data_IF_503443785672
#
_entry.id   IF_503443785672
#
_cell.length_a   1.000
_cell.length_b   1.000
_cell.length_c   1.000
_cell.angle_alpha   90.00
_cell.angle_beta   90.00
_cell.angle_gamma   90.00
#
_symmetry.space_group_name_H-M   'P 1'
#
loop_
_entity.id
_entity.type
_entity.pdbx_description
1 polymer ?
#
# COMPACT_ATOMS: atom_id res chain seq x y z
N UNK A 1 16.77 1.06 3.72
CA UNK A 1 15.34 2.01 3.04
C UNK A 1 14.21 1.06 4.16
N UNK A 2 14.00 2.11 5.06
CA UNK A 2 12.86 2.23 5.78
C UNK A 2 11.54 1.89 5.59
N UNK A 3 10.90 0.40 5.59
CA UNK A 3 9.65 0.29 5.50
C UNK A 3 8.71 1.07 6.32
N UNK A 4 8.75 1.36 7.66
CA UNK A 4 8.09 2.31 7.85
C UNK A 4 7.87 3.67 7.41
N UNK A 5 8.85 4.37 6.83
CA UNK A 5 8.27 5.29 6.04
C UNK A 5 8.05 5.20 5.15
N UNK A 6 8.23 4.52 4.38
CA UNK A 6 7.61 4.10 3.25
C UNK A 6 5.51 4.05 3.08
N UNK A 7 5.57 3.34 4.19
CA UNK A 7 4.07 2.82 4.97
C UNK A 7 3.57 4.09 5.41
N UNK A 8 4.33 5.48 5.88
CA UNK A 8 3.13 6.22 6.47
C UNK A 8 3.35 7.36 5.30
N UNK A 9 4.39 7.36 4.22
CA UNK A 9 4.08 7.98 3.04
C UNK A 9 2.67 7.79 1.73
N UNK A 10 2.71 6.51 2.16
CA UNK A 10 1.95 5.15 1.30
C UNK A 10 0.67 5.50 1.48
N UNK A 11 0.45 5.95 3.44
CA UNK A 11 -0.85 5.69 3.70
C UNK A 11 -1.37 7.29 3.86
N UNK A 12 -0.45 8.86 3.97
CA UNK A 12 -0.73 9.85 3.33
C UNK A 12 -1.05 9.97 1.97
N UNK A 13 -0.63 9.43 1.28
CA UNK A 13 -1.04 9.53 -0.18
C UNK A 13 -2.44 9.49 -0.29
N UNK A 14 -2.89 7.89 0.27
CA UNK A 14 -4.35 6.93 0.43
C UNK A 14 -5.00 8.31 0.86
N UNK A 15 -5.11 8.54 1.93
CA UNK A 15 -5.81 9.95 2.65
C UNK A 15 -6.29 10.69 2.00
N UNK A 16 -5.31 11.38 1.50
CA UNK A 16 -5.44 12.75 0.61
C UNK A 16 -5.74 13.89 1.42
N UNK A 17 -5.98 14.18 2.54
CA UNK A 17 -6.39 14.96 3.38
C UNK A 17 -5.34 15.42 4.35
N UNK A 18 -4.01 16.38 3.73
CA UNK A 18 -3.09 16.78 5.01
C UNK A 18 -2.82 17.90 5.82
N UNK A 19 -4.01 18.28 6.04
CA UNK A 19 -4.99 19.09 7.06
C UNK A 19 -5.23 18.52 8.11
N UNK A 20 -5.36 16.94 8.13
CA UNK A 20 -5.80 16.44 9.04
C UNK A 20 -4.85 15.02 9.54
N UNK A 21 -4.75 14.71 8.50
CA UNK A 21 -3.70 13.23 8.91
C UNK A 21 -2.17 13.70 8.08
N UNK A 22 -1.33 14.67 9.01
CA UNK A 22 -0.20 15.00 9.13
C UNK A 22 0.61 13.23 9.15
N UNK A 23 1.84 13.47 8.78
CA UNK A 23 2.67 12.04 8.64
C UNK A 23 2.95 11.82 10.16
N UNK A 24 3.08 12.74 11.19
CA UNK A 24 2.94 12.73 12.73
C UNK A 24 1.88 11.82 13.44
N UNK A 25 0.83 12.45 12.39
CA UNK A 25 -0.94 12.02 12.99
C UNK A 25 -0.63 10.55 12.71
N UNK A 26 -0.69 10.14 11.50
CA UNK A 26 -0.35 8.73 10.95
C UNK A 26 0.57 7.95 11.55
N UNK A 27 1.59 7.72 12.12
CA UNK A 27 2.77 7.28 13.01
C UNK A 27 2.28 7.13 14.50
N UNK A 28 1.50 7.97 14.73
CA UNK A 28 0.27 7.71 16.53
C UNK A 28 -0.54 7.07 16.38
N UNK A 29 -1.49 7.65 15.09
CA UNK A 29 -2.79 6.82 15.19
C UNK A 29 -3.16 5.34 15.07
N UNK A 30 -2.08 5.33 13.69
CA UNK A 30 -2.48 3.99 12.39
C UNK A 30 -1.27 3.01 12.54
N UNK A 31 -0.89 2.97 13.62
CA UNK A 31 0.48 1.77 14.05
C UNK A 31 0.58 0.66 13.36
N UNK A 32 -1.11 -0.20 13.52
CA UNK A 32 -1.32 -1.20 13.25
C UNK A 32 -1.26 -1.40 11.89
N UNK A 33 -1.95 -0.35 10.91
CA UNK A 33 -1.85 -0.37 9.51
C UNK A 33 -0.36 -0.24 8.73
N UNK A 34 0.01 0.78 9.56
CA UNK A 34 2.07 0.75 9.69
C UNK A 34 2.83 -0.53 9.12
N UNK A 35 2.41 -1.14 10.56
CA UNK A 35 2.93 -2.36 10.80
C UNK A 35 2.77 -3.56 9.88
N UNK A 36 1.20 -3.81 9.47
CA UNK A 36 1.06 -4.34 8.44
C UNK A 36 1.39 -4.04 7.03
N UNK A 37 1.29 -2.98 6.88
CA UNK A 37 1.81 -1.99 5.51
C UNK A 37 3.39 -2.06 5.18
N UNK A 38 3.79 -1.90 6.67
CA UNK A 38 5.80 -2.04 6.29
C UNK A 38 6.06 -3.49 6.15
N UNK A 39 5.14 -4.63 6.43
CA UNK A 39 5.74 -5.88 6.58
C UNK A 39 5.40 -6.64 4.98
N UNK A 40 4.09 -5.99 4.28
CA UNK A 40 4.07 -6.10 2.92
C UNK A 40 4.58 -5.76 1.88
N UNK A 41 5.12 -4.13 2.50
CA UNK A 41 6.10 -3.87 1.62
C UNK A 41 7.44 -4.56 1.28
N UNK A 42 7.81 -5.45 2.72
CA UNK A 42 9.18 -5.80 3.05
C UNK A 42 8.95 -7.29 2.18
N UNK A 43 8.27 -7.84 1.99
CA UNK A 43 8.25 -9.15 1.38
C UNK A 43 7.79 -8.60 0.15
N UNK A 44 7.37 -7.47 -0.46
CA UNK A 44 7.44 -6.93 -1.96
C UNK A 44 8.36 -6.73 -2.30
N UNK A 45 8.96 -5.72 -2.12
CA UNK A 45 10.55 -5.46 -2.30
C UNK A 45 11.83 -6.55 -1.94
N UNK A 46 11.91 -7.72 -1.20
CA UNK A 46 11.93 -8.85 -1.01
C UNK A 46 12.09 -10.05 -2.05
N UNK A 47 10.83 -10.13 -2.63
CA UNK A 47 10.33 -10.60 -3.66
C UNK A 47 11.42 -9.93 -5.02
N UNK A 48 12.42 -10.47 -5.26
CA UNK A 48 13.68 -10.20 -6.40
C UNK A 48 12.73 -9.63 -7.44
N UNK A 49 13.06 -8.81 -7.93
CA UNK A 49 12.03 -7.83 -9.10
C UNK A 49 12.02 -8.48 -10.92
N UNK A 50 12.99 -9.72 -10.62
CA UNK A 50 13.00 -10.38 -11.72
C UNK A 50 11.75 -11.64 -11.77
N UNK A 51 10.67 -11.42 -11.72
CA UNK A 51 9.61 -12.31 -11.96
C UNK A 51 9.65 -13.31 -11.78
N UNK A 52 9.07 -14.51 -11.16
CA UNK A 52 9.19 -15.30 -10.87
C UNK A 52 7.91 -16.32 -12.17
N UNK A 53 8.36 -16.46 -12.99
CA UNK A 53 7.85 -17.43 -13.63
C UNK A 53 8.63 -18.93 -13.29
N UNK A 54 8.41 -19.22 -12.30
CA UNK A 54 8.35 -20.86 -12.26
C UNK A 54 7.71 -21.55 -12.91
N UNK A 55 8.46 -22.12 -14.00
CA UNK A 55 7.10 -23.22 -14.86
C UNK A 55 7.45 -24.36 -13.91
N UNK A 56 6.12 -24.87 -13.37
CA UNK A 56 5.73 -26.36 -12.82
C UNK A 56 5.14 -26.70 -14.21
N UNK A 57 6.03 -27.67 -14.92
CA UNK A 57 5.83 -28.10 -16.00
C UNK A 57 5.06 -27.42 -17.11
N UNK A 58 3.86 -27.98 -17.45
CA UNK A 58 2.78 -26.77 -19.17
C UNK A 58 1.92 -25.91 -18.01
N UNK A 59 2.15 -26.06 -17.00
CA UNK A 59 1.49 -25.02 -16.25
C UNK A 59 1.77 -23.22 -15.80
N UNK A 60 1.27 -22.56 -16.15
CA UNK A 60 2.19 -20.94 -16.17
C UNK A 60 1.19 -20.14 -15.03
N UNK A 61 1.57 -19.99 -13.80
CA UNK A 61 1.15 -19.51 -12.69
C UNK A 61 2.18 -18.50 -12.52
N UNK A 62 0.72 -17.13 -13.23
CA UNK A 62 1.28 -16.15 -13.19
C UNK A 62 0.99 -14.85 -11.95
N UNK A 63 2.47 -14.98 -10.99
CA UNK A 63 2.03 -14.17 -9.81
C UNK A 63 1.19 -12.90 -10.18
N UNK A 64 0.25 -12.20 -10.28
CA UNK A 64 0.09 -10.75 -10.18
C UNK A 64 0.78 -9.86 -10.13
N UNK A 65 1.45 -9.07 -10.53
CA UNK A 65 2.19 -8.02 -10.18
C UNK A 65 1.70 -7.28 -9.37
N UNK A 66 1.43 -7.40 -7.72
CA UNK A 66 0.70 -6.59 -7.12
C UNK A 66 1.83 -4.89 -7.19
N UNK A 67 0.95 -4.29 -7.34
CA UNK A 67 0.87 -2.88 -7.58
C UNK A 67 1.66 -2.36 -6.03
N UNK A 68 2.46 -1.90 -5.20
CA UNK A 68 2.16 -0.57 -3.79
C UNK A 68 0.69 -0.24 -3.51
N UNK A 69 -0.05 -0.10 -5.00
CA UNK A 69 -1.27 0.69 -4.58
C UNK A 69 -2.68 -0.63 -3.95
N UNK A 70 -1.85 -1.81 -4.41
CA UNK A 70 -2.85 -3.27 -4.09
C UNK A 70 -2.53 -3.73 -2.86
N UNK A 71 -1.03 -2.76 -2.33
CA UNK A 71 -0.82 -3.08 -0.86
C UNK A 71 -1.38 -2.39 -0.02
N UNK A 72 -1.74 -1.04 -0.41
CA UNK A 72 -2.31 -0.19 0.45
C UNK A 72 -4.03 -0.99 1.09
N UNK A 73 -4.29 -1.44 -0.61
CA UNK A 73 -5.67 -2.30 -0.22
C UNK A 73 -6.01 -3.18 0.89
N UNK A 74 -4.57 -3.86 1.57
CA UNK A 74 -4.63 -4.62 2.91
C UNK A 74 -5.04 -4.02 4.12
N UNK A 75 -4.61 -2.83 4.02
CA UNK A 75 -4.62 -2.16 5.25
C UNK A 75 -5.79 -0.68 5.17
N UNK A 76 -6.74 -0.70 3.80
CA UNK A 76 -7.89 -0.10 3.65
C UNK A 76 -9.15 -0.28 4.51
N UNK A 77 -9.21 -0.96 5.17
CA UNK A 77 -10.15 -1.63 6.37
C UNK A 77 -9.99 -0.86 8.07
N UNK A 78 -8.45 -0.47 7.82
CA UNK A 78 -7.87 -0.14 9.19
C UNK A 78 -7.64 1.40 9.47
N UNK A 79 -8.03 2.13 7.90
CA UNK A 79 -8.14 3.86 7.26
C UNK A 79 -9.45 3.89 7.25
N UNK A 80 -9.04 5.78 7.59
CA UNK A 80 -10.27 6.33 7.43
C UNK A 80 -10.80 5.84 5.99
N UNK A 81 -12.00 6.37 5.14
CA UNK A 81 -12.19 6.70 4.04
C UNK A 81 -11.38 8.00 3.69
N UNK A 82 -10.63 8.03 2.38
CA UNK A 82 -9.78 9.15 2.11
C UNK A 82 -11.07 10.09 1.23
N UNK A 83 -10.34 11.30 1.30
CA UNK A 83 -10.82 12.46 0.89
C UNK A 83 -11.28 12.11 -0.81
N UNK A 84 -12.09 12.18 -1.46
CA UNK A 84 -12.23 11.86 -2.76
C UNK A 84 -11.80 12.99 -3.63
N UNK A 85 -10.26 13.19 -4.06
CA UNK A 85 -9.95 13.98 -5.13
C UNK A 85 -11.04 14.09 -6.45
N UNK A 86 -11.86 15.33 -5.82
CA UNK A 86 -13.33 16.11 -6.72
C UNK A 86 -13.21 15.27 -7.72
N UNK A 87 -14.09 14.19 -8.61
CA UNK A 87 -14.48 13.44 -9.44
C UNK A 87 -14.98 14.89 -10.09
N UNK A 88 -15.05 15.63 -11.16
CA UNK A 88 -16.10 16.10 -12.18
C UNK A 88 -17.04 14.38 -12.59
N UNK A 89 -18.20 15.22 -11.53
CA UNK A 89 -19.35 14.61 -12.13
C UNK A 89 -19.72 14.88 -13.59
N UNK A 90 -18.92 14.47 -14.48
CA UNK A 90 -20.02 14.71 -16.04
C UNK A 90 -21.40 14.19 -15.73
N UNK A 91 -22.27 14.86 -15.65
CA UNK A 91 -23.37 14.90 -16.06
C UNK A 91 -23.69 14.35 -17.26
#
# INVERSE_FOLDING_TARGET
>A
MDMTSVAIDAIYYYLNNPAIYTKEYIQENFNSAITILSKSLEEYYSINSAISIEKLGQEQVTYRNRTIQDLINTVKALLPAPILKGGVVFC
#
